data_IF_640270640914
#
_entry.id   IF_640270640914
#
_cell.length_a   1.000
_cell.length_b   1.000
_cell.length_c   1.000
_cell.angle_alpha   90.00
_cell.angle_beta   90.00
_cell.angle_gamma   90.00
#
_symmetry.space_group_name_H-M   'P 1'
#
loop_
_entity.id
_entity.type
_entity.pdbx_description
1 polymer ?
#
# COMPACT_ATOMS: atom_id res chain seq x y z
N UNK A 1 9.61 11.08 1.05
CA UNK A 1 9.64 10.21 2.09
C UNK A 1 7.82 9.98 2.25
N UNK A 2 7.67 9.07 1.94
CA UNK A 2 5.94 8.94 2.00
C UNK A 2 5.95 8.40 3.28
N UNK A 3 4.45 8.98 3.75
CA UNK A 3 4.15 8.52 5.30
C UNK A 3 3.60 7.02 5.53
N UNK A 4 3.21 6.24 4.40
CA UNK A 4 2.99 5.24 4.46
C UNK A 4 4.47 4.33 4.82
N UNK A 5 4.77 4.43 3.46
CA UNK A 5 6.30 3.71 4.13
C UNK A 5 6.67 4.20 4.98
N UNK A 6 6.75 5.54 5.37
CA UNK A 6 7.47 5.49 7.26
C UNK A 6 6.90 4.95 8.07
N UNK A 7 5.66 4.79 8.19
CA UNK A 7 4.81 3.42 8.93
C UNK A 7 5.17 2.15 8.84
N UNK A 8 5.53 1.84 7.77
CA UNK A 8 5.78 0.32 7.77
C UNK A 8 6.74 0.37 7.98
N UNK A 9 8.37 1.12 7.64
CA UNK A 9 9.31 0.82 7.90
C UNK A 9 9.20 0.72 9.90
N UNK A 10 8.90 1.70 10.66
CA UNK A 10 8.95 1.29 12.07
C UNK A 10 7.99 0.52 12.61
N UNK A 11 7.59 0.03 11.63
CA UNK A 11 7.03 -1.53 11.91
C UNK A 11 7.99 -2.71 11.81
N UNK A 12 9.28 -2.16 11.47
CA UNK A 12 10.39 -3.11 11.00
C UNK A 12 9.83 -3.84 9.89
N UNK A 13 9.00 -3.61 9.05
CA UNK A 13 8.52 -4.14 7.45
C UNK A 13 10.19 -3.88 7.08
N UNK A 14 10.18 -4.65 6.22
CA UNK A 14 11.60 -4.50 4.99
C UNK A 14 11.10 -4.03 3.82
N UNK A 15 12.13 -3.29 3.25
CA UNK A 15 11.56 -2.51 1.80
C UNK A 15 11.32 -3.74 1.02
N UNK A 16 11.52 -5.16 0.80
CA UNK A 16 11.27 -5.47 0.03
C UNK A 16 9.45 -6.15 0.18
N UNK A 17 9.32 -6.16 1.70
CA UNK A 17 8.00 -6.72 2.07
C UNK A 17 6.83 -5.34 1.46
N UNK A 18 7.58 -3.77 2.31
CA UNK A 18 6.64 -2.77 1.41
C UNK A 18 6.38 -2.73 0.01
N UNK A 19 7.53 -3.47 -1.13
CA UNK A 19 7.27 -3.89 -2.40
C UNK A 19 6.18 -4.39 -2.60
N UNK A 20 6.58 -5.97 -1.65
CA UNK A 20 5.45 -6.95 -2.35
C UNK A 20 3.74 -6.22 -1.79
N UNK A 21 3.61 -5.87 -0.65
CA UNK A 21 2.04 -5.21 -0.48
C UNK A 21 2.13 -4.24 -1.90
N UNK A 22 2.83 -2.95 -2.18
CA UNK A 22 2.28 -2.02 -3.16
C UNK A 22 2.52 -2.79 -4.46
N UNK A 23 3.21 -3.83 -4.40
CA UNK A 23 2.75 -4.74 -5.95
C UNK A 23 1.61 -5.04 -6.04
N UNK A 24 1.06 -6.17 -4.91
CA UNK A 24 0.06 -6.73 -4.81
C UNK A 24 -1.20 -5.36 -4.85
N UNK A 25 -0.95 -4.27 -4.42
CA UNK A 25 -2.28 -3.47 -4.43
C UNK A 25 -2.13 -2.76 -6.22
N UNK A 26 -0.95 -2.83 -6.38
CA UNK A 26 -1.23 -2.37 -7.83
C UNK A 26 -2.02 -3.60 -8.90
N UNK A 27 -1.61 -4.75 -8.52
CA UNK A 27 -2.12 -6.21 -9.15
C UNK A 27 -3.99 -6.84 -9.00
N UNK A 28 -4.14 -6.48 -7.72
CA UNK A 28 -5.61 -6.70 -6.83
C UNK A 28 -5.23 -6.77 -5.33
N UNK A 29 -6.30 -5.37 -4.97
CA UNK A 29 -6.68 -4.61 -4.33
C UNK A 29 -7.08 -5.83 -3.05
N UNK A 30 -8.18 -6.70 -3.42
CA UNK A 30 -8.07 -7.66 -2.38
C UNK A 30 -6.92 -8.59 -2.12
N UNK A 31 -6.10 -8.94 -3.21
CA UNK A 31 -4.95 -10.03 -2.86
C UNK A 31 -3.92 -9.29 -2.28
N UNK A 32 -3.83 -7.58 -1.65
CA UNK A 32 -2.55 -6.95 -1.15
C UNK A 32 -3.47 -7.14 0.31
N UNK A 33 -4.86 -7.31 0.45
CA UNK A 33 -5.22 -7.42 1.79
C UNK A 33 -4.70 -8.44 2.50
N UNK A 34 -4.25 -9.71 1.60
CA UNK A 34 -3.59 -10.67 2.65
C UNK A 34 -2.55 -10.37 2.52
N UNK A 35 -1.55 -9.90 2.35
CA UNK A 35 -0.08 -9.22 1.94
C UNK A 35 0.04 -9.07 2.82
N UNK A 36 -0.80 -7.75 3.29
CA UNK A 36 -0.64 -6.56 4.14
C UNK A 36 -1.07 -7.49 5.87
N UNK A 37 -2.10 -8.63 5.55
CA UNK A 37 -2.28 -9.07 7.27
C UNK A 37 -0.90 -10.46 7.30
N UNK A 38 -0.68 -10.19 6.50
CA UNK A 38 1.21 -11.45 6.65
C UNK A 38 1.93 -10.15 7.13
N UNK A 39 2.01 -8.70 7.48
CA UNK A 39 2.98 -8.35 7.76
C UNK A 39 2.43 -8.07 9.67
N UNK A 40 2.11 -8.73 10.08
CA UNK A 40 1.64 -8.39 11.34
C UNK A 40 1.68 -7.47 11.80
N UNK A 41 0.74 -6.18 11.27
CA UNK A 41 0.53 -4.53 11.49
C UNK A 41 -0.61 -5.07 12.85
N UNK A 42 -0.56 -4.41 13.44
CA UNK A 42 -2.06 -3.96 14.29
C UNK A 42 -3.27 -3.65 13.12
N UNK A 43 -4.31 -4.48 13.88
CA UNK A 43 -5.19 -3.37 12.69
C UNK A 43 -5.56 -2.14 12.93
N UNK A 44 -5.53 -1.09 14.05
CA UNK A 44 -5.72 -0.13 14.19
C UNK A 44 -4.61 0.33 13.34
N UNK A 45 -3.16 0.22 12.87
CA UNK A 45 -2.40 0.74 11.86
C UNK A 45 -2.99 0.30 10.08
N UNK A 46 -3.74 -1.06 10.32
CA UNK A 46 -3.88 -1.37 8.78
C UNK A 46 -5.02 -0.63 8.69
N UNK A 47 -5.71 0.00 10.17
CA UNK A 47 -7.36 0.85 9.38
C UNK A 47 -6.86 2.82 9.16
N UNK A 48 -5.58 2.97 9.80
CA UNK A 48 -5.10 4.29 9.57
C UNK A 48 -3.94 4.27 7.84
N UNK A 49 -3.95 3.10 7.86
CA UNK A 49 -3.29 3.03 6.20
C UNK A 49 -4.19 3.43 5.27
N UNK A 50 -6.17 2.25 5.57
CA UNK A 50 -6.36 1.98 4.35
C UNK A 50 -7.29 3.74 4.54
N UNK A 51 -7.59 4.11 5.66
CA UNK A 51 -7.63 5.58 5.91
C UNK A 51 -7.31 6.82 4.99
N UNK A 52 -5.84 6.75 5.43
CA UNK A 52 -4.56 7.29 4.64
C UNK A 52 -4.65 7.47 2.53
N UNK A 53 -4.74 5.99 2.69
CA UNK A 53 -5.04 5.42 0.86
C UNK A 53 -6.45 5.99 0.55
N UNK A 54 -7.31 5.76 0.91
CA UNK A 54 -8.72 6.92 0.48
C UNK A 54 -9.10 8.10 0.70
N UNK A 55 -8.30 8.83 1.32
CA UNK A 55 -8.04 10.10 2.08
C UNK A 55 -7.23 10.73 0.62
N UNK A 56 -6.09 9.88 1.06
CA UNK A 56 -5.40 10.96 -0.54
C UNK A 56 -4.51 9.81 -1.38
N UNK A 57 -5.37 9.19 -2.36
CA UNK A 57 -4.76 8.41 -3.41
C UNK A 57 -3.36 8.51 -3.69
N UNK A 58 -2.89 9.69 -3.91
CA UNK A 58 -1.75 10.55 -4.37
C UNK A 58 -0.74 9.58 -3.30
N UNK A 59 -0.66 9.48 -2.60
CA UNK A 59 0.15 8.76 -1.51
C UNK A 59 0.15 7.15 -2.02
N UNK A 60 -0.50 6.85 -2.43
CA UNK A 60 0.08 5.32 -3.17
C UNK A 60 0.87 6.04 -4.21
N UNK A 61 0.44 6.90 -5.21
CA UNK A 61 1.39 7.14 -6.16
C UNK A 61 2.85 7.23 -5.86
N UNK A 62 3.07 7.88 -4.92
CA UNK A 62 4.54 8.74 -4.22
C UNK A 62 5.10 7.44 -3.95
N UNK A 63 4.53 6.57 -3.13
CA UNK A 63 5.00 5.03 -2.79
C UNK A 63 5.60 4.48 -3.72
N UNK A 64 4.74 4.06 -4.92
CA UNK A 64 4.97 3.34 -5.85
C UNK A 64 6.00 3.67 -6.61
N UNK A 65 6.23 5.30 -6.83
CA UNK A 65 7.41 6.12 -7.45
C UNK A 65 8.59 5.82 -6.67
N UNK A 66 8.16 5.82 -5.66
CA UNK A 66 9.95 6.06 -4.59
C UNK A 66 9.98 4.39 -4.60
N UNK A 67 9.34 3.33 -4.47
CA UNK A 67 10.11 1.88 -4.68
C UNK A 67 10.23 1.48 -6.42
N UNK A 68 9.84 2.19 -7.60
CA UNK A 68 10.27 2.12 -8.43
C UNK A 68 9.15 0.91 -9.22
N UNK A 69 8.30 1.32 -8.53
CA UNK A 69 7.02 0.33 -9.10
C UNK A 69 5.85 1.16 -10.03
N UNK A 70 5.13 0.42 -11.11
CA UNK A 70 4.73 0.75 -12.18
C UNK A 70 3.24 1.20 -11.77
N UNK A 71 3.12 2.85 -11.97
CA UNK A 71 2.10 3.27 -11.49
C UNK A 71 0.80 3.38 -12.02
N UNK A 72 0.37 2.70 -13.36
CA UNK A 72 -0.52 2.53 -14.35
C UNK A 72 -1.39 1.46 -13.98
N UNK A 73 -0.97 0.26 -13.16
CA UNK A 73 -1.29 -0.59 -13.11
C UNK A 73 -2.45 0.04 -11.14
N UNK A 74 -1.98 0.43 -10.94
CA UNK A 74 -2.10 1.30 -9.25
C UNK A 74 -4.04 2.09 -10.19
N UNK A 75 -3.74 2.52 -10.99
CA UNK A 75 -4.76 3.75 -11.63
C UNK A 75 -6.48 2.83 -11.37
N UNK A 76 -5.75 1.66 -12.83
CA UNK A 76 -6.51 0.79 -12.56
C UNK A 76 -6.85 -0.11 -11.44
N UNK A 77 -6.30 -0.40 -10.35
CA UNK A 77 -6.85 -1.29 -9.34
C UNK A 77 -7.89 -0.20 -8.45
N UNK A 78 -6.99 0.82 -8.43
CA UNK A 78 -8.17 2.07 -7.28
C UNK A 78 -9.29 2.29 -8.07
N UNK A 79 -9.64 2.06 -9.64
CA UNK A 79 -10.78 2.40 -10.01
C UNK A 79 -11.91 1.15 -9.62
N UNK A 80 -11.13 -0.22 -9.39
CA UNK A 80 -11.92 -1.89 -8.44
C UNK A 80 -12.40 -1.29 -7.46
N UNK A 81 -11.53 -0.73 -6.80
CA UNK A 81 -12.02 -0.39 -5.26
C UNK A 81 -13.18 0.05 -5.01
N UNK A 82 -13.78 1.54 -5.95
CA UNK A 82 -14.67 2.58 -6.45
C UNK A 82 -15.98 1.86 -6.65
N UNK A 83 -16.27 0.67 -7.47
CA UNK A 83 -17.26 0.16 -8.14
C UNK A 83 -17.78 -1.18 -7.41
#
# INVERSE_FOLDING_TARGET
MNPIIALLKEHAISDQQINDVFQALTQNPLAAMTTISQLGLPQDKLQLLLAQVMQNPALIKQAVEELGLDFSKVEEAQTKLRN
#
